data_IF_504379690044
#
_entry.id   IF_504379690044
#
_cell.length_a   1.000
_cell.length_b   1.000
_cell.length_c   1.000
_cell.angle_alpha   90.00
_cell.angle_beta   90.00
_cell.angle_gamma   90.00
#
_symmetry.space_group_name_H-M   'P 1'
#
loop_
_entity.id
_entity.type
_entity.pdbx_description
1 polymer ?
#
# COMPACT_ATOMS: atom_id res chain seq x y z
N UNK A 1 19.98 17.74 0.18
CA UNK A 1 18.84 18.50 0.70
C UNK A 1 17.82 17.01 0.91
N UNK A 2 17.14 16.21 1.91
CA UNK A 2 16.24 15.47 1.91
C UNK A 2 14.94 15.61 1.47
N UNK A 3 14.89 15.23 0.04
CA UNK A 3 13.33 15.79 -0.34
C UNK A 3 11.87 14.80 0.26
N UNK A 4 11.33 15.57 0.57
CA UNK A 4 9.95 15.15 0.80
C UNK A 4 9.03 15.12 -0.08
N UNK A 5 8.03 14.44 -0.14
CA UNK A 5 7.01 13.83 -0.88
C UNK A 5 5.89 13.46 0.05
N UNK A 6 4.87 14.05 -0.18
CA UNK A 6 3.21 13.50 0.54
C UNK A 6 2.01 13.82 -0.59
N UNK A 7 1.43 13.14 -0.71
CA UNK A 7 0.24 12.92 -1.80
C UNK A 7 -0.60 11.75 -0.59
N UNK A 8 -2.28 12.66 -1.25
CA UNK A 8 -3.35 11.72 -0.80
C UNK A 8 -4.48 12.15 -1.93
N UNK A 9 -4.78 10.78 -1.58
CA UNK A 9 -6.32 10.77 -2.81
C UNK A 9 -7.49 9.78 -2.24
N UNK A 10 -8.65 10.49 -2.41
CA UNK A 10 -9.55 9.77 -2.38
C UNK A 10 -10.27 9.74 -3.23
N UNK A 11 -11.32 8.61 -3.12
CA UNK A 11 -12.20 8.01 -4.36
C UNK A 11 -13.20 7.74 -3.57
N UNK A 12 -14.06 7.32 -4.76
CA UNK A 12 -15.79 7.28 -4.02
C UNK A 12 -16.66 6.74 -5.30
N UNK A 13 -17.43 5.52 -4.68
CA UNK A 13 -17.56 4.26 -6.40
C UNK A 13 -19.51 5.26 -6.06
N UNK A 14 -19.88 5.69 -6.86
CA UNK A 14 -21.13 5.83 -7.44
C UNK A 14 -22.31 4.94 -7.97
N UNK A 15 -21.19 4.05 -8.61
CA UNK A 15 -22.08 2.98 -9.03
C UNK A 15 -22.24 1.89 -7.96
N UNK A 16 -21.68 1.91 -6.52
CA UNK A 16 -22.12 0.68 -5.65
C UNK A 16 -23.50 0.25 -5.61
N UNK A 17 -23.98 -0.77 -5.61
CA UNK A 17 -25.39 -1.39 -5.34
C UNK A 17 -25.83 -0.79 -4.23
N UNK A 18 -24.76 -1.05 -3.63
CA UNK A 18 -25.50 -0.42 -1.38
C UNK A 18 -25.55 0.70 -1.33
N UNK A 19 -24.78 1.72 -2.23
CA UNK A 19 -24.69 3.07 -1.73
C UNK A 19 -23.79 3.49 -0.41
N UNK A 20 -23.58 2.49 0.71
CA UNK A 20 -22.78 2.00 1.53
C UNK A 20 -21.69 1.71 1.52
N UNK A 21 -20.15 1.65 1.86
CA UNK A 21 -19.06 1.42 1.72
C UNK A 21 -18.29 1.24 0.40
N UNK A 22 -18.30 2.37 -0.19
CA UNK A 22 -18.19 2.92 -1.49
C UNK A 22 -16.99 3.52 -1.73
N UNK A 23 -16.27 3.87 -0.27
CA UNK A 23 -15.09 4.90 -0.38
C UNK A 23 -13.81 4.71 -0.82
N UNK A 24 -12.63 4.90 -0.83
CA UNK A 24 -11.22 4.48 -1.05
C UNK A 24 -10.29 6.12 -0.45
N UNK A 25 -9.27 5.68 0.42
CA UNK A 25 -8.97 6.46 1.15
C UNK A 25 -7.12 5.94 0.58
N UNK A 26 -5.98 7.03 0.10
CA UNK A 26 -4.75 7.06 0.46
C UNK A 26 -3.56 8.08 0.71
N UNK A 27 -2.59 7.82 1.50
CA UNK A 27 -1.74 8.86 2.33
C UNK A 27 -0.26 7.85 1.58
N UNK A 28 0.44 8.65 1.01
CA UNK A 28 1.54 8.28 0.78
C UNK A 28 2.57 9.54 0.78
N UNK A 29 3.51 9.03 1.84
CA UNK A 29 4.66 9.81 2.26
C UNK A 29 5.76 9.49 1.96
N UNK A 30 7.03 10.31 1.37
CA UNK A 30 8.97 9.58 1.52
C UNK A 30 9.44 10.88 1.65
N UNK A 31 10.25 10.42 1.95
CA UNK A 31 12.03 10.74 2.54
C UNK A 31 13.13 10.28 1.43
N UNK A 32 13.66 11.52 1.34
CA UNK A 32 14.79 10.97 0.29
C UNK A 32 14.95 10.87 -1.00
N UNK A 33 15.62 10.16 -1.81
CA UNK A 33 15.69 10.07 -3.00
C UNK A 33 16.49 8.73 -3.61
N UNK A 34 16.27 8.14 -5.05
CA UNK A 34 16.66 6.95 -5.38
C UNK A 34 17.44 7.12 -6.67
N UNK A 35 18.10 7.89 -7.02
CA UNK A 35 18.94 8.39 -8.03
C UNK A 35 19.47 7.77 -8.47
N UNK A 36 20.98 8.20 -7.49
CA UNK A 36 22.29 8.34 -7.31
C UNK A 36 22.56 6.73 -6.19
N UNK A 37 24.05 6.43 -6.72
CA UNK A 37 24.43 5.28 -6.02
C UNK A 37 24.82 5.58 -4.54
N UNK A 38 24.15 4.74 -3.48
CA UNK A 38 23.97 4.83 -1.74
C UNK A 38 23.09 5.83 -1.28
N UNK A 39 22.02 6.56 -2.60
CA UNK A 39 20.85 6.70 -2.41
C UNK A 39 19.58 5.82 -1.66
N UNK A 40 19.06 6.51 0.04
CA UNK A 40 18.21 5.99 0.45
C UNK A 40 16.83 6.80 0.39
N UNK A 41 15.79 6.16 0.44
CA UNK A 41 14.21 6.34 0.45
C UNK A 41 13.82 5.95 1.20
N UNK A 42 12.96 6.43 2.42
CA UNK A 42 11.92 5.56 3.66
C UNK A 42 10.78 6.06 3.34
N UNK A 43 9.38 5.15 3.05
CA UNK A 43 8.04 5.57 2.66
C UNK A 43 7.52 5.31 3.89
N UNK A 44 6.41 6.05 4.28
CA UNK A 44 5.06 5.00 5.30
C UNK A 44 3.64 5.32 4.23
N UNK A 45 3.07 4.04 4.39
CA UNK A 45 1.60 4.61 3.33
C UNK A 45 0.65 4.10 4.13
N UNK A 46 -0.70 4.91 4.19
CA UNK A 46 -1.75 4.57 4.81
C UNK A 46 -2.77 4.06 3.87
N UNK A 47 -3.59 3.17 3.66
CA UNK A 47 -4.32 2.76 2.58
C UNK A 47 -5.94 2.49 3.50
N UNK A 48 -6.74 2.66 2.79
CA UNK A 48 -8.57 2.12 3.20
C UNK A 48 -8.97 2.09 2.04
N UNK A 49 -9.42 1.06 1.75
CA UNK A 49 -10.88 0.93 0.75
C UNK A 49 -11.57 -0.27 1.42
N UNK A 50 -13.06 0.30 1.27
CA UNK A 50 -14.16 -0.30 2.09
C UNK A 50 -14.65 -1.16 0.36
N UNK A 51 -15.45 -2.32 1.03
CA UNK A 51 -15.64 -3.57 0.31
C UNK A 51 -15.89 -2.83 -1.39
N UNK A 52 -16.89 -1.75 -2.06
CA UNK A 52 -17.51 -1.43 -2.70
C UNK A 52 -17.51 -0.73 -3.94
N UNK A 53 -15.91 0.30 -2.88
CA UNK A 53 -14.85 0.99 -3.08
C UNK A 53 -14.22 0.78 -4.87
N UNK A 54 -13.68 -0.31 -4.83
CA UNK A 54 -13.25 -0.98 -6.05
C UNK A 54 -14.10 -1.99 -6.17
N UNK A 55 -13.61 -2.51 -7.76
CA UNK A 55 -14.13 -4.04 -8.26
C UNK A 55 -12.81 -5.08 -7.96
N UNK A 56 -12.80 -5.67 -6.73
CA UNK A 56 -12.18 -6.55 -6.10
C UNK A 56 -11.15 -7.31 -7.26
N UNK A 57 -11.58 -7.53 -8.34
CA UNK A 57 -10.70 -8.40 -9.49
C UNK A 57 -9.46 -7.58 -9.88
N UNK A 58 -9.52 -6.06 -9.49
CA UNK A 58 -8.43 -5.30 -9.70
C UNK A 58 -7.65 -4.98 -8.77
N UNK A 59 -7.73 -5.23 -7.44
CA UNK A 59 -7.28 -4.27 -6.65
C UNK A 59 -6.29 -5.19 -5.85
N UNK A 60 -6.10 -6.85 -6.26
CA UNK A 60 -5.02 -7.38 -5.67
C UNK A 60 -3.66 -7.28 -6.51
N UNK A 61 -2.54 -7.07 -5.51
CA UNK A 61 -1.37 -7.01 -5.67
C UNK A 61 -0.29 -6.90 -4.75
N UNK A 62 -0.56 -6.58 -3.70
CA UNK A 62 0.15 -6.47 -2.19
C UNK A 62 -0.03 -7.21 -1.31
N UNK A 63 -1.55 -7.56 -1.08
CA UNK A 63 -2.00 -8.34 -0.30
C UNK A 63 -2.83 -9.23 -0.15
N UNK A 64 -3.36 -10.05 0.39
CA UNK A 64 -4.21 -11.30 0.14
C UNK A 64 -5.68 -10.70 0.36
N UNK A 65 -6.23 -9.27 0.48
CA UNK A 65 -7.65 -8.27 0.69
C UNK A 65 -7.85 -7.82 -0.65
N UNK A 66 -8.52 -8.11 -1.38
CA UNK A 66 -8.62 -6.80 -2.55
C UNK A 66 -9.23 -5.33 -2.41
N UNK A 67 -10.20 -6.00 -1.17
CA UNK A 67 -11.56 -4.91 -0.78
C UNK A 67 -11.44 -5.15 0.85
N UNK A 68 -12.15 -4.10 1.24
CA UNK A 68 -12.93 -3.97 2.48
C UNK A 68 -11.52 -4.21 3.73
N UNK A 69 -10.69 -2.99 3.34
CA UNK A 69 -8.72 -3.55 4.55
C UNK A 69 -8.76 -1.71 4.95
N UNK A 70 -7.47 -2.00 5.98
CA UNK A 70 -6.63 -1.29 6.32
C UNK A 70 -5.73 -1.65 6.31
N UNK A 71 -4.46 -0.65 5.94
CA UNK A 71 -3.35 -1.14 5.47
C UNK A 71 -2.46 -0.16 5.28
N UNK A 72 -1.43 -0.65 6.59
CA UNK A 72 0.03 0.42 7.07
C UNK A 72 1.20 -0.54 5.89
N UNK A 73 1.83 0.36 5.25
CA UNK A 73 3.04 0.30 4.77
C UNK A 73 4.11 0.87 5.24
N UNK A 74 5.28 0.39 5.76
CA UNK A 74 6.45 1.34 5.93
C UNK A 74 7.68 0.57 4.94
N UNK A 75 8.34 1.42 3.24
CA UNK A 75 9.09 1.26 2.58
C UNK A 75 10.44 1.51 2.72
N UNK A 76 11.72 0.90 2.47
CA UNK A 76 12.90 1.25 2.39
C UNK A 76 13.29 1.18 1.14
N UNK A 77 13.95 1.88 0.01
CA UNK A 77 14.54 1.70 -0.94
C UNK A 77 16.26 2.36 -0.90
N UNK A 78 16.93 1.50 -0.93
CA UNK A 78 18.90 1.66 -1.30
C UNK A 78 18.81 1.38 -2.76
N UNK A 79 19.12 2.45 -3.40
CA UNK A 79 20.13 2.35 -4.99
C UNK A 79 21.67 2.00 -4.49
N UNK A 80 21.77 0.44 -4.75
CA UNK A 80 22.62 -0.38 -4.62
C UNK A 80 23.75 0.49 -5.94
N UNK A 81 23.30 0.67 -7.06
CA UNK A 81 24.17 1.26 -8.16
C UNK A 81 23.00 1.98 -9.06
N UNK A 82 23.15 2.87 -9.63
CA UNK A 82 22.44 3.75 -10.54
C UNK A 82 21.33 3.04 -11.51
N UNK A 83 21.08 1.83 -11.92
CA UNK A 83 20.33 1.06 -12.25
C UNK A 83 19.65 -0.17 -11.79
N UNK A 84 20.45 -0.06 -10.28
CA UNK A 84 19.70 -1.56 -9.29
C UNK A 84 19.12 -0.74 -8.27
N UNK A 85 18.16 -1.20 -7.85
CA UNK A 85 18.10 -0.33 -6.41
C UNK A 85 16.89 -2.21 -5.86
N UNK A 86 17.40 -1.96 -4.44
CA UNK A 86 16.80 -3.22 -3.33
C UNK A 86 15.69 -2.20 -2.82
N UNK A 87 14.88 -3.00 -2.83
CA UNK A 87 13.19 -2.54 -2.01
C UNK A 87 12.97 -3.76 -0.55
N UNK A 88 13.22 -2.90 0.55
CA UNK A 88 12.23 -3.86 1.50
C UNK A 88 10.90 -3.04 1.81
N UNK A 89 9.60 -3.41 2.35
CA UNK A 89 8.74 -3.13 2.51
C UNK A 89 8.00 -4.00 3.51
N UNK A 90 7.17 -3.57 4.66
CA UNK A 90 6.26 -4.17 5.69
C UNK A 90 5.19 -3.73 5.12
N UNK A 91 4.15 -4.50 5.55
CA UNK A 91 3.06 -3.95 4.92
C UNK A 91 2.69 -5.16 7.06
N UNK A 92 1.53 -3.96 7.12
CA UNK A 92 0.81 -4.54 8.37
C UNK A 92 -0.83 -4.12 8.16
N UNK A 93 -1.67 -5.02 7.63
CA UNK A 93 -3.16 -4.72 7.45
C UNK A 93 -3.94 -5.79 7.91
N UNK A 94 -5.25 -5.32 7.76
CA UNK A 94 -6.12 -6.30 8.42
C UNK A 94 -7.72 -6.18 7.44
N UNK A 95 -8.55 -6.89 7.66
CA UNK A 95 -10.02 -6.27 7.11
C UNK A 95 -10.53 -5.45 8.28
N UNK A 96 -11.23 -4.32 7.75
CA UNK A 96 -12.14 -3.38 8.10
C UNK A 96 -13.21 -3.97 8.66
N UNK A 97 -14.38 -4.11 8.26
CA UNK A 97 -15.43 -4.87 8.88
C UNK A 97 -15.63 -6.48 8.88
N UNK A 98 -15.76 -7.24 9.59
CA UNK A 98 -15.77 -8.26 9.50
C UNK A 98 -17.06 -9.61 9.33
N UNK A 99 -17.32 -8.93 7.91
CA UNK A 99 -18.53 -9.47 7.22
C UNK A 99 -17.35 -11.25 6.65
N UNK A 100 -16.08 -10.82 6.65
CA UNK A 100 -15.26 -11.91 6.43
C UNK A 100 -15.89 -13.22 7.59
N UNK A 101 -16.16 -14.49 6.63
CA UNK A 101 -16.14 -15.74 7.62
C UNK A 101 -14.80 -15.84 8.98
N UNK A 102 -16.15 -15.90 10.26
CA UNK A 102 -15.16 -16.53 11.36
C UNK A 102 -14.01 -17.23 11.11
N UNK A 103 -12.79 -16.69 11.59
CA UNK A 103 -11.47 -17.42 11.50
C UNK A 103 -10.61 -16.62 10.31
N UNK A 104 -11.43 -16.24 9.82
CA UNK A 104 -11.09 -14.90 8.60
C UNK A 104 -10.67 -13.72 9.13
N UNK A 105 -11.79 -13.45 9.72
CA UNK A 105 -11.72 -11.95 10.25
C UNK A 105 -11.59 -11.46 11.94
N UNK A 106 -10.48 -10.49 11.88
CA UNK A 106 -10.14 -9.38 12.71
C UNK A 106 -8.70 -9.23 13.27
N UNK A 107 -7.80 -9.51 13.22
CA UNK A 107 -6.35 -9.77 13.69
C UNK A 107 -5.66 -9.14 12.54
N UNK A 108 -4.73 -8.37 12.61
CA UNK A 108 -3.90 -7.64 12.13
C UNK A 108 -2.62 -8.15 11.56
N UNK A 109 -2.34 -8.55 10.07
CA UNK A 109 -1.37 -9.66 9.99
C UNK A 109 -0.26 -8.49 9.10
N UNK A 110 1.13 -9.86 9.18
CA UNK A 110 1.82 -8.60 8.51
C UNK A 110 2.91 -9.51 7.51
N UNK A 111 3.37 -8.89 6.62
CA UNK A 111 3.58 -9.24 5.28
C UNK A 111 5.13 -8.50 5.05
N UNK A 112 6.43 -9.11 5.21
CA UNK A 112 7.38 -8.36 4.33
C UNK A 112 8.03 -8.75 2.98
N UNK A 113 8.15 -8.24 2.25
CA UNK A 113 8.05 -7.71 0.83
C UNK A 113 10.07 -7.38 0.95
N UNK A 114 10.74 -8.45 0.02
CA UNK A 114 12.14 -7.91 -0.50
C UNK A 114 11.89 -8.05 -2.16
N UNK A 115 12.29 -7.09 -2.69
CA UNK A 115 12.24 -6.58 -4.09
C UNK A 115 13.78 -6.27 -4.50
N UNK A 116 13.93 -6.56 -6.02
CA UNK A 116 15.45 -6.18 -6.69
C UNK A 116 14.84 -5.84 -7.91
N UNK A 117 15.18 -4.42 -8.40
CA UNK A 117 14.86 -4.00 -9.80
C UNK A 117 16.26 -3.55 -10.70
N UNK A 118 16.05 -3.95 -11.42
CA UNK A 118 17.12 -3.04 -12.99
C UNK A 118 16.61 -3.10 -13.61
N UNK A 119 17.24 -1.11 -14.24
CA UNK A 119 16.70 -0.53 -15.32
C UNK A 119 17.65 -0.40 -16.58
N UNK A 120 17.24 -0.40 -17.33
CA UNK A 120 18.08 -0.34 -18.43
C UNK A 120 18.38 0.76 -19.18
#
# INVERSE_FOLDING_TARGET
>A
RWPLSVTADYVMNKGSAGGTEDRGLALISSLGRTTERGDWQVGYSYLQADADAVLAAFSHDNVDLATDYLLHALTIDYVLRRHVVLNLTLYHYRAQHSALPEGLAADWRNRLRLNFSYSF
#
